data_IF_101002462302
#
_entry.id   IF_101002462302
#
_cell.length_a   1.000
_cell.length_b   1.000
_cell.length_c   1.000
_cell.angle_alpha   90.00
_cell.angle_beta   90.00
_cell.angle_gamma   90.00
#
_symmetry.space_group_name_H-M   'P 1'
#
loop_
_entity.id
_entity.type
_entity.pdbx_description
1 polymer ?
#
# COMPACT_ATOMS: atom_id res chain seq x y z
N UNK A 1 -20.15 22.72 0.74
CA UNK A 1 -20.26 23.84 0.63
C UNK A 1 -18.85 24.18 0.51
N UNK A 2 -18.46 24.21 -0.90
CA UNK A 2 -17.12 24.95 -0.96
C UNK A 2 -16.28 26.09 -0.92
N UNK A 3 -16.08 26.81 -0.13
CA UNK A 3 -15.30 28.08 -0.33
C UNK A 3 -13.70 28.21 -0.83
N UNK A 4 -14.35 28.35 -2.20
CA UNK A 4 -12.88 28.17 -2.91
C UNK A 4 -12.20 29.02 -2.88
N UNK A 5 -11.97 29.67 -1.71
CA UNK A 5 -10.21 30.99 -0.87
C UNK A 5 -10.89 30.34 0.45
N UNK A 6 -10.78 29.10 0.78
CA UNK A 6 -10.54 28.44 1.97
C UNK A 6 -10.78 26.95 2.03
N UNK A 7 -11.08 26.54 0.71
CA UNK A 7 -11.45 24.96 0.85
C UNK A 7 -10.26 24.60 -0.13
N UNK A 8 -9.35 23.71 0.35
CA UNK A 8 -8.60 22.62 -0.38
C UNK A 8 -8.91 21.51 -0.62
N UNK A 9 -9.71 21.01 -1.33
CA UNK A 9 -11.03 19.78 -1.16
C UNK A 9 -9.08 18.86 -0.92
N UNK A 10 -7.82 18.64 -1.51
CA UNK A 10 -6.96 17.86 -1.31
C UNK A 10 -5.89 18.42 -0.77
N UNK A 11 -5.08 17.52 0.23
CA UNK A 11 -4.66 18.34 0.74
C UNK A 11 -2.92 18.17 0.22
N UNK A 12 -2.67 16.64 -0.34
CA UNK A 12 -1.51 16.52 -1.26
C UNK A 12 -1.89 15.46 -2.39
N UNK A 13 -1.50 15.21 -3.52
CA UNK A 13 -1.62 14.27 -4.13
C UNK A 13 -0.32 13.70 -4.38
N UNK A 14 -0.35 12.58 -4.16
CA UNK A 14 0.89 11.25 -4.26
C UNK A 14 0.79 10.54 -5.73
N UNK A 15 1.79 10.58 -6.31
CA UNK A 15 2.06 10.11 -7.33
C UNK A 15 2.90 9.15 -7.47
N UNK A 16 2.64 8.00 -8.51
CA UNK A 16 3.56 6.59 -7.81
C UNK A 16 4.09 5.98 -9.13
N UNK A 17 4.39 6.86 -10.17
CA UNK A 17 5.18 5.91 -11.05
C UNK A 17 5.68 5.24 -11.38
N UNK A 18 5.81 3.85 -11.71
CA UNK A 18 6.73 1.99 -11.40
C UNK A 18 6.94 1.58 -12.42
N UNK A 19 7.91 1.17 -12.35
CA UNK A 19 8.09 0.29 -13.76
C UNK A 19 8.55 -1.13 -13.19
N UNK A 20 8.19 -1.90 -13.53
CA UNK A 20 8.69 -3.63 -12.86
C UNK A 20 8.40 -4.75 -14.09
N UNK A 21 9.34 -5.51 -13.72
CA UNK A 21 9.14 -6.81 -14.20
C UNK A 21 9.46 -7.93 -13.64
N UNK A 22 8.09 -8.44 -14.08
CA UNK A 22 7.53 -9.76 -13.46
C UNK A 22 7.56 -11.34 -13.66
N UNK A 23 8.69 -12.13 -13.24
CA UNK A 23 8.62 -13.35 -13.45
C UNK A 23 7.56 -14.56 -12.75
N UNK A 24 6.28 -14.93 -13.65
CA UNK A 24 5.12 -15.87 -13.21
C UNK A 24 6.40 -16.87 -12.76
N UNK A 25 5.98 -17.66 -11.71
CA UNK A 25 6.37 -19.38 -11.04
C UNK A 25 4.96 -19.98 -10.78
N UNK A 26 4.66 -21.52 -10.99
CA UNK A 26 3.85 -21.96 -10.70
C UNK A 26 4.86 -23.71 -9.57
N UNK A 27 5.83 -22.86 -8.77
CA UNK A 27 6.24 -23.69 -8.02
C UNK A 27 5.65 -24.21 -6.87
N UNK A 28 5.45 -25.43 -6.22
CA UNK A 28 4.91 -25.64 -5.21
C UNK A 28 5.58 -25.98 -3.80
N UNK A 29 5.28 -25.71 -3.00
CA UNK A 29 5.88 -25.13 -1.70
C UNK A 29 5.27 -25.95 -0.29
N UNK A 30 6.06 -26.31 0.43
CA UNK A 30 5.15 -27.25 1.31
C UNK A 30 3.62 -26.68 2.24
N UNK A 31 2.86 -27.48 2.23
CA UNK A 31 1.72 -27.23 3.17
C UNK A 31 0.97 -26.72 2.23
N UNK A 32 0.87 -26.82 0.97
CA UNK A 32 -0.28 -26.60 -0.59
C UNK A 32 0.20 -25.28 -1.03
N UNK A 33 1.24 -24.31 -0.36
CA UNK A 33 1.24 -23.24 -0.80
C UNK A 33 1.87 -23.23 -2.52
N UNK A 34 1.68 -22.20 -3.36
CA UNK A 34 2.07 -22.41 -4.49
C UNK A 34 2.60 -20.54 -4.19
N UNK A 35 3.84 -20.98 -4.79
CA UNK A 35 4.43 -19.74 -5.27
C UNK A 35 4.59 -19.09 -6.30
N UNK A 36 3.57 -17.65 -6.76
CA UNK A 36 2.73 -17.56 -8.04
C UNK A 36 4.23 -16.52 -8.90
N UNK A 37 4.71 -15.40 -8.20
CA UNK A 37 6.03 -14.89 -8.89
C UNK A 37 7.12 -14.30 -7.75
N UNK A 38 7.94 -14.14 -8.57
CA UNK A 38 8.96 -12.48 -8.25
C UNK A 38 8.99 -11.85 -8.91
N UNK A 39 9.66 -10.43 -8.65
CA UNK A 39 10.01 -9.59 -9.73
C UNK A 39 10.83 -8.21 -8.93
N UNK A 40 11.50 -7.73 -10.15
CA UNK A 40 12.00 -6.62 -9.23
C UNK A 40 11.70 -4.89 -10.00
N UNK A 41 11.71 -3.91 -9.32
CA UNK A 41 10.88 -2.78 -10.28
C UNK A 41 11.15 -1.48 -9.25
N UNK A 42 10.78 -0.62 -10.13
CA UNK A 42 11.78 1.19 -10.09
C UNK A 42 10.63 1.96 -9.62
N UNK A 43 10.51 2.12 -9.05
CA UNK A 43 9.52 3.40 -8.16
C UNK A 43 10.03 4.81 -7.86
N UNK A 44 9.30 6.00 -8.65
CA UNK A 44 9.57 7.01 -7.98
C UNK A 44 8.19 7.48 -7.48
N UNK A 45 8.19 8.35 -6.07
CA UNK A 45 6.97 9.02 -5.31
C UNK A 45 7.18 10.12 -5.14
N UNK A 46 6.21 11.15 -5.74
CA UNK A 46 6.53 12.35 -5.24
C UNK A 46 4.97 12.77 -4.34
N UNK A 47 5.07 13.65 -3.87
CA UNK A 47 3.70 14.56 -3.53
C UNK A 47 3.32 15.99 -4.86
N UNK A 48 3.87 16.44 -5.21
CA UNK A 48 4.10 17.23 -6.60
C UNK A 48 3.94 18.49 -6.01
N UNK A 49 4.48 18.71 -4.87
CA UNK A 49 4.36 20.01 -4.28
C UNK A 49 5.86 20.94 -4.38
N UNK A 50 5.48 22.22 -4.16
CA UNK A 50 6.84 22.82 -4.21
C UNK A 50 7.46 23.14 -2.73
N UNK A 51 8.66 23.55 -2.82
CA UNK A 51 9.30 23.32 -1.93
C UNK A 51 8.68 24.58 -0.62
N UNK A 52 8.94 24.31 0.66
CA UNK A 52 9.41 23.39 1.45
C UNK A 52 8.14 22.55 1.70
N UNK A 53 7.47 22.14 1.12
CA UNK A 53 6.14 21.29 1.11
C UNK A 53 6.40 19.84 0.19
N UNK A 54 7.73 20.23 -0.77
CA UNK A 54 8.14 18.85 -1.44
C UNK A 54 8.25 17.87 -0.74
N UNK A 55 8.17 16.49 -1.18
CA UNK A 55 8.34 15.46 -0.81
C UNK A 55 8.67 14.37 -2.21
N UNK A 56 9.51 14.31 -2.36
CA UNK A 56 9.81 12.74 -3.41
C UNK A 56 10.89 11.95 -2.78
N UNK A 57 10.75 10.66 -3.92
CA UNK A 57 11.99 9.69 -3.22
C UNK A 57 11.98 8.47 -4.13
N UNK A 58 13.02 8.08 -4.91
CA UNK A 58 13.45 6.80 -5.70
C UNK A 58 13.73 5.84 -4.99
N UNK A 59 12.96 4.18 -5.59
CA UNK A 59 13.06 3.18 -4.70
C UNK A 59 13.73 2.12 -5.73
N UNK A 60 14.32 1.11 -5.56
CA UNK A 60 14.66 0.09 -5.89
C UNK A 60 13.52 -1.31 -5.15
N UNK A 61 13.40 -2.16 -5.49
CA UNK A 61 12.46 -3.38 -4.74
C UNK A 61 12.23 -4.44 -5.52
N UNK A 62 13.02 -5.64 -4.44
CA UNK A 62 12.32 -6.96 -4.91
C UNK A 62 10.85 -7.02 -4.39
N UNK A 63 9.75 -7.92 -5.26
CA UNK A 63 8.98 -7.96 -4.75
C UNK A 63 8.90 -10.08 -4.86
N UNK A 64 7.90 -10.90 -4.19
CA UNK A 64 7.13 -12.24 -4.69
C UNK A 64 5.66 -12.19 -4.07
N UNK A 65 4.86 -13.14 -4.23
CA UNK A 65 3.83 -13.68 -4.24
C UNK A 65 3.57 -14.72 -4.08
N UNK A 66 3.07 -15.56 -2.91
CA UNK A 66 2.21 -16.57 -3.35
C UNK A 66 0.82 -17.12 -2.66
N UNK A 67 0.50 -18.12 -2.95
CA UNK A 67 -1.18 -18.30 -2.27
C UNK A 67 -1.01 -19.42 -1.91
N UNK A 68 -2.67 -20.25 -1.29
CA UNK A 68 -2.65 -21.22 -0.85
C UNK A 68 -4.36 -20.71 -0.88
N UNK A 69 -4.89 -22.32 -1.78
CA UNK A 69 -6.04 -22.40 -1.82
C UNK A 69 -7.12 -21.64 -2.43
N UNK A 70 -6.50 -20.97 -3.12
CA UNK A 70 -7.38 -19.30 -3.85
C UNK A 70 -8.15 -18.52 -2.86
N UNK A 71 -7.99 -18.90 -1.57
CA UNK A 71 -8.39 -17.88 -0.32
C UNK A 71 -7.19 -17.42 -0.02
N UNK A 72 -6.05 -17.58 0.51
CA UNK A 72 -4.73 -16.85 0.88
C UNK A 72 -3.99 -16.41 0.20
N UNK A 73 -4.36 -14.95 0.14
CA UNK A 73 -2.27 -14.37 -0.94
C UNK A 73 -1.95 -13.83 0.20
N UNK A 74 -0.39 -14.07 0.23
CA UNK A 74 0.88 -13.76 0.83
C UNK A 74 2.10 -12.93 0.03
N UNK A 75 2.03 -11.73 -0.25
CA UNK A 75 2.98 -10.77 -0.81
C UNK A 75 3.97 -10.34 -0.02
N UNK A 76 5.14 -10.34 -0.11
CA UNK A 76 6.15 -9.40 0.72
C UNK A 76 6.73 -8.43 -0.70
N UNK A 77 7.81 -7.12 -0.32
CA UNK A 77 8.07 -6.36 -0.79
C UNK A 77 9.41 -5.81 -0.31
N UNK A 78 10.33 -5.36 -0.99
CA UNK A 78 11.76 -5.06 0.12
C UNK A 78 12.86 -3.91 -0.72
N UNK A 79 12.91 -3.13 0.15
CA UNK A 79 13.48 -1.50 -0.94
C UNK A 79 14.62 -0.96 -0.21
N UNK A 80 15.36 -0.73 -1.65
CA UNK A 80 16.23 0.45 -1.23
C UNK A 80 15.99 2.04 -1.21
N UNK A 81 15.92 2.81 -0.79
CA UNK A 81 16.35 3.84 -1.47
C UNK A 81 17.15 4.53 -1.87
N UNK A 82 17.08 4.62 -3.79
CA UNK A 82 18.29 5.16 -4.00
C UNK A 82 18.70 7.24 -3.78
N UNK A 83 20.04 7.15 -3.44
CA UNK A 83 20.66 8.09 -2.96
C UNK A 83 20.17 9.12 -3.35
N UNK A 84 19.97 10.44 -3.01
CA UNK A 84 20.07 11.46 -3.75
C UNK A 84 20.58 12.48 -3.24
N UNK A 85 21.30 13.96 -3.27
CA UNK A 85 22.58 14.47 -2.78
C UNK A 85 21.86 15.60 -1.98
N UNK A 86 22.70 15.80 -0.71
CA UNK A 86 22.01 16.16 0.59
C UNK A 86 21.70 17.78 0.02
N UNK A 87 22.02 18.69 -1.18
CA UNK A 87 20.77 19.78 -1.61
C UNK A 87 19.66 19.66 -2.29
N UNK A 88 19.55 18.04 -2.52
CA UNK A 88 17.98 18.04 -3.46
C UNK A 88 17.24 17.01 -2.48
N UNK A 89 17.62 16.93 -0.93
CA UNK A 89 16.37 15.69 -0.43
C UNK A 89 16.15 16.29 -0.13
N UNK A 90 14.46 16.28 -0.27
CA UNK A 90 13.65 16.73 0.20
C UNK A 90 12.85 15.98 1.68
N UNK A 91 13.05 14.64 1.69
CA UNK A 91 13.01 14.21 2.68
C UNK A 91 13.76 13.25 3.30
N UNK A 92 14.99 13.57 3.72
CA UNK A 92 15.94 13.49 4.69
C UNK A 92 15.34 11.76 5.64
N UNK A 93 15.50 10.91 6.00
CA UNK A 93 15.66 9.88 6.66
C UNK A 93 13.63 8.82 6.53
N UNK A 94 13.55 9.68 5.45
CA UNK A 94 12.05 8.50 4.86
C UNK A 94 11.69 7.53 5.01
N UNK A 95 12.97 6.50 4.99
CA UNK A 95 12.96 5.44 4.87
C UNK A 95 12.43 4.38 6.43
N UNK A 96 13.15 5.47 7.45
CA UNK A 96 13.34 5.18 8.67
C UNK A 96 11.93 5.02 9.45
N UNK A 97 10.45 5.66 8.41
CA UNK A 97 9.62 6.10 9.13
C UNK A 97 8.62 5.08 8.30
N UNK A 98 8.56 5.37 6.85
CA UNK A 98 7.80 4.68 5.91
C UNK A 98 8.00 3.18 5.71
N UNK A 99 9.40 2.89 6.07
CA UNK A 99 10.28 1.39 5.97
C UNK A 99 11.09 0.67 4.63
N UNK A 100 11.41 -0.51 5.03
CA UNK A 100 12.29 -0.67 3.88
C UNK A 100 11.73 -1.90 3.44
N UNK A 101 10.86 -2.72 4.57
CA UNK A 101 9.73 -3.74 3.74
C UNK A 101 8.50 -3.65 4.08
N UNK A 102 7.90 -4.38 3.44
CA UNK A 102 6.34 -4.71 3.31
C UNK A 102 5.72 -5.82 3.11
N UNK A 103 5.34 -6.76 4.21
CA UNK A 103 4.12 -7.98 4.27
C UNK A 103 3.09 -7.64 4.27
N UNK A 104 2.16 -8.10 2.95
CA UNK A 104 0.64 -8.24 3.12
C UNK A 104 0.24 -10.02 2.81
N UNK A 105 -0.50 -9.51 3.52
CA UNK A 105 -1.74 -10.90 4.17
C UNK A 105 -3.21 -11.10 3.57
N UNK A 106 -3.52 -11.34 2.47
CA UNK A 106 -5.04 -11.56 2.50
C UNK A 106 -6.10 -13.07 2.52
N UNK A 107 -6.87 -12.65 2.98
CA UNK A 107 -7.88 -13.75 3.05
C UNK A 107 -9.25 -13.30 2.68
N UNK A 108 -9.52 -14.37 1.58
CA UNK A 108 -11.04 -14.52 1.31
C UNK A 108 -11.77 -15.68 1.79
N UNK A 109 -12.24 -14.88 3.20
CA UNK A 109 -12.93 -15.51 4.40
C UNK A 109 -14.17 -16.33 3.76
N UNK A 110 -14.92 -15.77 2.49
CA UNK A 110 -15.58 -16.50 1.68
C UNK A 110 -15.97 -15.28 0.62
N UNK A 111 -16.61 -15.58 -0.55
CA UNK A 111 -17.42 -14.88 -1.25
C UNK A 111 -17.85 -13.58 -1.31
N UNK A 112 -17.91 -13.19 -0.62
CA UNK A 112 -18.59 -11.97 0.15
C UNK A 112 -17.85 -10.72 0.86
N UNK A 113 -16.60 -11.63 1.66
CA UNK A 113 -15.94 -10.67 2.23
C UNK A 113 -14.74 -11.38 2.91
N UNK A 114 -13.75 -10.14 2.16
CA UNK A 114 -11.89 -10.28 2.57
C UNK A 114 -11.57 -9.59 3.72
N UNK A 115 -10.47 -10.28 4.12
CA UNK A 115 -9.67 -9.58 5.50
C UNK A 115 -8.26 -9.19 4.56
N UNK A 116 -8.03 -8.56 5.30
CA UNK A 116 -6.40 -7.73 4.81
C UNK A 116 -5.76 -7.38 5.64
N UNK A 117 -4.33 -7.24 5.69
CA UNK A 117 -3.36 -6.78 6.49
C UNK A 117 -2.17 -6.60 5.99
N UNK A 118 -1.37 -5.46 6.30
CA UNK A 118 -0.42 -4.98 5.52
C UNK A 118 0.30 -4.26 6.93
N UNK A 119 1.52 -4.81 7.15
CA UNK A 119 2.60 -4.44 7.48
C UNK A 119 4.06 -3.85 7.24
N UNK A 120 4.45 -2.75 7.00
CA UNK A 120 5.44 -2.39 7.02
C UNK A 120 6.21 -1.70 8.05
N UNK A 121 8.12 -2.02 7.84
CA UNK A 121 8.75 -2.03 8.84
C UNK A 121 10.47 -0.89 8.32
N UNK A 122 10.65 -0.40 8.91
CA UNK A 122 12.09 0.23 9.06
C UNK A 122 13.32 -1.03 8.42
N UNK A 123 13.05 -1.93 9.27
CA UNK A 123 13.98 -2.91 9.06
C UNK A 123 15.35 -2.58 9.83
N UNK A 124 15.07 -1.54 10.66
CA UNK A 124 16.04 -1.04 11.61
C UNK A 124 15.84 -0.87 12.66
N UNK A 125 16.70 -0.12 13.90
CA UNK A 125 16.68 -0.14 15.34
C UNK A 125 15.26 0.81 15.68
N UNK A 126 15.29 1.76 14.74
CA UNK A 126 14.52 2.52 15.15
C UNK A 126 12.39 1.86 15.47
N UNK A 127 12.32 0.64 14.95
CA UNK A 127 10.88 -0.20 15.68
C UNK A 127 9.86 0.47 14.82
N UNK A 128 10.11 0.97 13.95
CA UNK A 128 9.26 2.20 12.82
C UNK A 128 8.63 1.49 11.84
N UNK A 129 7.26 1.81 12.06
CA UNK A 129 6.43 0.92 10.36
C UNK A 129 4.89 1.64 10.84
N UNK A 130 4.63 1.03 9.96
CA UNK A 130 2.48 1.14 10.05
C UNK A 130 2.29 -0.25 9.79
N UNK A 131 0.78 -0.51 10.49
CA UNK A 131 0.49 -1.40 10.20
C UNK A 131 -1.29 -1.28 9.67
N UNK A 132 -1.92 -1.77 8.70
CA UNK A 132 -3.17 -1.34 7.97
C UNK A 132 -3.97 -2.73 8.00
N UNK A 133 -4.97 -2.78 8.90
CA UNK A 133 -6.41 -3.73 8.52
C UNK A 133 -7.01 -3.29 7.44
N UNK A 134 -7.92 -4.36 6.75
CA UNK A 134 -8.99 -3.95 5.66
C UNK A 134 -10.10 -5.22 5.79
N UNK A 135 -10.85 -4.73 5.40
CA UNK A 135 -11.96 -5.47 5.36
C UNK A 135 -13.34 -5.21 4.68
N UNK A 136 -13.50 -5.85 3.07
CA UNK A 136 -13.66 -5.42 2.04
C UNK A 136 -15.22 -6.99 2.02
N UNK A 137 -16.50 -5.97 2.17
CA UNK A 137 -17.42 -6.45 2.43
C UNK A 137 -18.52 -6.67 0.96
N UNK A 138 -18.81 -7.75 -0.15
CA UNK A 138 -19.84 -7.34 -1.34
C UNK A 138 -21.10 -6.58 -0.97
N UNK A 139 -21.16 -5.90 -1.61
CA UNK A 139 -22.63 -4.93 -1.79
C UNK A 139 -23.45 -5.72 -2.34
N UNK A 140 -24.09 -6.94 -1.79
CA UNK A 140 -25.37 -7.54 -2.31
C UNK A 140 -25.99 -7.58 -3.32
N UNK A 141 -26.53 -8.01 -4.19
CA UNK A 141 -27.40 -7.61 -5.64
C UNK A 141 -28.27 -6.72 -5.08
N UNK A 142 -28.73 -6.62 -3.85
CA UNK A 142 -29.75 -5.66 -3.31
C UNK A 142 -30.28 -4.19 -3.88
N UNK A 143 -29.44 -3.65 -3.57
CA UNK A 143 -29.29 -2.15 -3.92
C UNK A 143 -29.06 -1.76 -5.26
N UNK A 144 -28.79 -2.34 -6.09
CA UNK A 144 -28.65 -1.91 -7.78
C UNK A 144 -29.28 -2.59 -8.61
N UNK A 145 -29.99 -4.11 -8.10
CA UNK A 145 -30.89 -4.43 -8.79
C UNK A 145 -29.70 -5.33 -10.01
N UNK A 146 -28.35 -5.79 -9.72
CA UNK A 146 -27.92 -6.57 -10.64
C UNK A 146 -26.41 -7.17 -9.98
N UNK A 147 -25.88 -8.05 -10.25
CA UNK A 147 -24.62 -8.84 -10.06
C UNK A 147 -23.53 -7.32 -9.75
N UNK A 148 -23.21 -7.31 -8.80
CA UNK A 148 -22.34 -5.83 -8.51
C UNK A 148 -20.89 -6.44 -7.91
N UNK A 149 -20.22 -5.91 -8.14
CA UNK A 149 -18.37 -5.90 -8.26
C UNK A 149 -18.34 -5.14 -7.36
N UNK A 150 -19.00 -4.44 -6.96
CA UNK A 150 -18.49 -3.34 -5.73
C UNK A 150 -18.83 -3.90 -4.02
N UNK A 151 -17.83 -3.09 -3.84
CA UNK A 151 -17.54 -3.96 -2.24
C UNK A 151 -17.53 -2.68 -1.15
N UNK A 152 -18.07 -2.66 0.21
CA UNK A 152 -17.98 -1.73 1.32
C UNK A 152 -16.23 -1.94 1.40
N UNK A 153 -15.74 -1.21 1.96
CA UNK A 153 -14.13 -1.39 1.91
C UNK A 153 -14.24 -0.33 3.35
N UNK A 154 -13.76 -0.61 4.39
CA UNK A 154 -13.10 -0.49 5.65
C UNK A 154 -11.73 -0.91 6.11
N UNK A 155 -11.20 0.59 6.06
CA UNK A 155 -9.90 0.41 6.96
C UNK A 155 -9.44 0.98 8.16
N UNK A 156 -8.23 0.98 8.97
CA UNK A 156 -7.72 0.92 9.44
C UNK A 156 -6.17 0.92 9.94
N UNK A 157 -5.59 2.24 9.10
CA UNK A 157 -4.05 2.24 9.30
C UNK A 157 -3.74 2.95 10.78
N UNK A 158 -2.65 2.21 11.46
CA UNK A 158 -1.93 3.02 12.52
C UNK A 158 -0.80 2.73 11.98
N UNK A 159 0.65 4.14 12.19
CA UNK A 159 1.95 4.05 11.96
C UNK A 159 1.98 5.35 11.54
N UNK A 160 3.51 5.07 10.83
CA UNK A 160 3.90 5.89 9.54
C UNK A 160 3.51 6.33 8.29
N UNK A 161 3.80 6.98 7.65
CA UNK A 161 3.68 7.10 6.20
C UNK A 161 2.44 6.89 5.47
N UNK A 162 1.55 7.54 6.47
CA UNK A 162 0.09 7.65 6.12
C UNK A 162 0.30 8.63 4.78
N UNK A 163 0.93 9.47 4.35
CA UNK A 163 1.31 10.63 3.92
C UNK A 163 2.28 11.45 3.86
N UNK A 164 3.40 11.00 2.35
CA UNK A 164 4.11 11.83 2.11
C UNK A 164 4.39 13.03 3.21
N UNK A 165 3.46 13.86 3.39
CA UNK A 165 4.21 14.89 3.62
C UNK A 165 4.13 14.98 5.73
N UNK A 166 3.29 14.10 5.56
CA UNK A 166 3.76 13.63 6.94
C UNK A 166 4.23 12.25 7.44
N UNK A 167 5.06 12.18 6.40
CA UNK A 167 5.94 10.74 6.90
C UNK A 167 6.19 10.31 7.74
N UNK A 168 6.84 11.23 8.69
CA UNK A 168 7.78 11.20 9.96
C UNK A 168 6.39 11.11 11.10
N UNK A 169 5.15 11.23 11.26
CA UNK A 169 4.34 11.48 12.25
C UNK A 169 3.48 10.20 12.47
N UNK A 170 3.27 9.64 13.45
CA UNK A 170 2.37 8.49 13.48
C UNK A 170 0.88 8.98 13.80
N UNK A 171 -0.19 8.38 12.68
CA UNK A 171 -1.17 8.82 12.56
C UNK A 171 -1.67 7.75 12.62
N UNK A 172 -3.32 7.29 13.31
CA UNK A 172 -4.19 6.61 13.23
C UNK A 172 -5.42 6.60 12.57
N UNK A 173 -5.97 6.04 11.91
CA UNK A 173 -6.50 6.96 10.52
C UNK A 173 -7.63 5.98 9.97
N UNK A 174 -9.08 5.73 10.30
CA UNK A 174 -10.57 5.33 9.94
C UNK A 174 -10.51 5.40 8.67
N UNK A 175 -10.65 4.08 7.39
CA UNK A 175 -11.29 5.00 6.28
C UNK A 175 -12.29 3.83 6.36
N UNK A 176 -13.56 4.84 5.16
CA UNK A 176 -14.77 3.89 4.59
C UNK A 176 -14.89 4.53 3.48
N UNK A 177 -15.20 3.44 2.50
CA UNK A 177 -14.88 3.91 0.96
C UNK A 177 -16.04 2.45 0.61
N UNK A 178 -15.93 2.71 -1.19
CA UNK A 178 -16.46 1.72 -2.05
C UNK A 178 -15.29 1.00 -3.09
N UNK A 179 -15.58 -0.08 -2.82
CA UNK A 179 -14.18 -0.62 -3.78
C UNK A 179 -15.19 -1.32 -4.65
N UNK A 180 -14.21 -1.19 -6.47
CA UNK A 180 -14.45 -1.75 -7.26
C UNK A 180 -13.73 -3.26 -7.29
N UNK A 181 -14.09 -4.09 -7.71
CA UNK A 181 -13.03 -5.37 -7.32
C UNK A 181 -13.84 -6.08 -8.42
N UNK A 182 -12.68 -6.59 -9.52
CA UNK A 182 -12.66 -7.38 -10.81
C UNK A 182 -12.08 -9.09 -10.02
N UNK A 183 -12.79 -10.20 -10.10
CA UNK A 183 -12.13 -11.18 -10.08
C UNK A 183 -12.34 -12.17 -11.70
#
# INVERSE_FOLDING_TARGET
>A
LFTPQISRPFRATDHEPEIMYVYPTTAQLPFGWRWRYSGVGLVHQSNGQSNPLSRSWNRVYLMTGMELDNRWTVTGRLWKRLSESADSDDNPGISDYVGRGELSVRWNVNKDNTLGATFRSSLASSDRGSVRLEWMQALGSGLWGGKSNLRLHTALFSGYGDSMIDYNRKRTVFSLGVSLVDF
#
